data_IF_567327168579
#
_entry.id   IF_567327168579
#
_cell.length_a   1.000
_cell.length_b   1.000
_cell.length_c   1.000
_cell.angle_alpha   90.00
_cell.angle_beta   90.00
_cell.angle_gamma   90.00
#
_symmetry.space_group_name_H-M   'P 1'
#
loop_
_entity.id
_entity.type
_entity.pdbx_description
1 polymer ?
#
# COMPACT_ATOMS: atom_id res chain seq x y z
N UNK A 1 -13.14 16.58 0.57
CA UNK A 1 -13.25 17.17 1.76
C UNK A 1 -13.24 19.15 0.92
N UNK A 2 -14.02 19.99 1.68
CA UNK A 2 -14.59 21.24 1.20
C UNK A 2 -13.54 21.95 1.16
N UNK A 3 -12.63 22.62 -0.04
CA UNK A 3 -11.79 23.59 -0.45
C UNK A 3 -11.88 24.68 0.32
N UNK A 4 -13.06 25.24 0.19
CA UNK A 4 -13.45 26.54 0.85
C UNK A 4 -13.60 26.56 2.22
N UNK A 5 -14.07 25.89 2.91
CA UNK A 5 -13.91 25.54 4.75
C UNK A 5 -12.14 25.47 5.40
N UNK A 6 -11.01 25.16 4.21
CA UNK A 6 -9.51 25.09 4.89
C UNK A 6 -9.22 26.59 4.37
N UNK A 7 -9.46 27.20 3.13
CA UNK A 7 -9.32 28.70 3.33
C UNK A 7 -9.86 29.41 4.31
N UNK A 8 -11.24 29.09 4.53
CA UNK A 8 -11.89 30.10 5.74
C UNK A 8 -10.74 30.09 6.69
N UNK A 9 -10.67 28.93 7.24
CA UNK A 9 -10.00 28.58 8.72
C UNK A 9 -8.91 29.45 8.71
N UNK A 10 -8.04 29.13 7.24
CA UNK A 10 -6.55 30.15 7.30
C UNK A 10 -6.42 31.74 7.48
N UNK A 11 -8.01 32.13 6.49
CA UNK A 11 -8.37 33.36 6.93
C UNK A 11 -8.67 34.06 7.87
N UNK A 12 -9.22 33.07 8.83
CA UNK A 12 -9.64 33.33 10.11
C UNK A 12 -8.35 32.84 11.13
N UNK A 13 -7.38 32.29 10.99
CA UNK A 13 -5.75 32.28 11.52
C UNK A 13 -5.53 33.94 11.38
N UNK A 14 -5.36 34.62 10.09
CA UNK A 14 -5.01 35.62 9.96
C UNK A 14 -5.65 36.83 10.62
N UNK A 15 -7.11 36.75 10.50
CA UNK A 15 -7.50 37.93 11.09
C UNK A 15 -7.63 37.86 12.78
N UNK A 16 -7.14 36.60 13.04
CA UNK A 16 -6.74 36.32 15.16
C UNK A 16 -5.46 36.88 15.19
N UNK A 17 -4.46 36.55 14.08
CA UNK A 17 -2.72 37.35 14.14
C UNK A 17 -2.41 38.60 14.07
N UNK A 18 -4.03 38.83 13.96
CA UNK A 18 -3.76 40.66 13.27
C UNK A 18 -4.21 41.30 14.57
N UNK A 19 -4.56 40.51 15.65
CA UNK A 19 -4.42 41.52 16.41
C UNK A 19 -3.17 41.18 17.69
N UNK A 20 -2.19 40.48 17.19
CA UNK A 20 -1.46 40.46 18.04
C UNK A 20 -0.14 41.73 18.03
N UNK A 21 0.54 42.13 18.79
CA UNK A 21 1.31 42.85 18.59
C UNK A 21 2.24 43.17 17.43
N UNK A 22 2.99 44.48 16.52
CA UNK A 22 2.60 44.39 15.03
C UNK A 22 4.39 43.64 14.78
N UNK A 23 5.32 43.92 15.90
CA UNK A 23 6.14 43.00 15.71
C UNK A 23 6.98 41.95 16.26
N UNK A 24 5.89 40.64 16.63
CA UNK A 24 6.11 39.69 17.55
C UNK A 24 6.07 38.48 16.38
N UNK A 25 6.93 37.77 16.64
CA UNK A 25 7.65 36.78 16.05
C UNK A 25 6.44 35.60 15.76
N UNK A 26 5.69 35.29 16.77
CA UNK A 26 4.39 34.67 17.02
C UNK A 26 3.43 34.62 15.87
N UNK A 27 3.34 35.80 15.69
CA UNK A 27 2.28 35.92 14.48
C UNK A 27 2.73 35.56 13.29
N UNK A 28 3.84 35.40 12.79
CA UNK A 28 4.78 34.78 11.65
C UNK A 28 4.47 33.33 11.76
N UNK A 29 5.06 32.63 12.85
CA UNK A 29 4.89 31.39 13.13
C UNK A 29 3.73 30.67 12.54
N UNK A 30 2.87 30.94 13.74
CA UNK A 30 0.87 30.83 13.77
C UNK A 30 0.55 30.57 12.39
N UNK A 31 0.84 31.95 11.35
CA UNK A 31 0.47 32.25 9.90
C UNK A 31 1.45 31.32 9.18
N UNK A 32 2.38 30.69 8.79
CA UNK A 32 3.26 29.88 8.55
C UNK A 32 2.68 28.17 8.45
N UNK A 33 2.32 27.74 9.94
CA UNK A 33 1.82 26.65 10.15
C UNK A 33 0.73 26.95 10.09
N UNK A 34 -0.24 27.50 9.54
CA UNK A 34 -1.83 27.67 9.26
C UNK A 34 -1.79 26.82 7.52
N UNK A 35 -0.69 27.89 6.71
CA UNK A 35 -0.46 27.31 5.41
C UNK A 35 -0.03 26.42 4.69
N UNK A 36 1.27 25.91 5.87
CA UNK A 36 1.78 24.45 5.83
C UNK A 36 0.51 23.53 5.79
N UNK A 37 -0.41 23.39 6.58
CA UNK A 37 -1.63 22.88 6.70
C UNK A 37 -2.47 22.86 5.75
N UNK A 38 -3.19 24.11 5.20
CA UNK A 38 -3.70 24.75 3.99
C UNK A 38 -3.47 23.88 3.14
N UNK A 39 -2.12 23.96 2.30
CA UNK A 39 -0.80 23.50 1.25
C UNK A 39 -1.64 21.90 1.47
N UNK A 40 -1.06 21.27 2.34
CA UNK A 40 -0.94 19.72 2.84
C UNK A 40 -2.63 19.32 2.73
N UNK A 41 -3.78 20.25 3.27
CA UNK A 41 -5.35 19.87 3.03
C UNK A 41 -5.49 20.23 1.25
N UNK A 42 -5.00 20.63 0.50
CA UNK A 42 -5.67 20.97 -0.93
C UNK A 42 -5.22 20.03 -1.51
N UNK A 43 -3.47 19.41 -1.41
CA UNK A 43 -3.26 18.01 -1.53
C UNK A 43 -4.07 16.97 -1.98
N UNK A 44 -4.38 17.04 -0.09
CA UNK A 44 -4.74 16.04 0.29
C UNK A 44 -6.82 16.02 -0.60
N UNK A 45 -7.29 17.36 -0.77
CA UNK A 45 -8.69 16.96 -1.75
C UNK A 45 -8.14 16.72 -2.65
N UNK A 46 -6.97 17.38 -3.07
CA UNK A 46 -7.01 16.95 -4.71
C UNK A 46 -6.99 15.34 -5.12
N UNK A 47 -6.08 15.33 -4.22
CA UNK A 47 -5.88 13.22 -4.53
C UNK A 47 -6.93 12.81 -4.16
N UNK A 48 -7.78 12.80 -3.24
CA UNK A 48 -8.84 12.06 -3.15
C UNK A 48 -10.00 12.40 -4.41
N UNK A 49 -10.31 13.60 -5.35
CA UNK A 49 -10.79 13.95 -6.47
C UNK A 49 -10.41 13.35 -7.54
N UNK A 50 -9.29 12.71 -7.36
CA UNK A 50 -8.69 12.66 -9.14
C UNK A 50 -8.08 11.24 -9.36
N UNK A 51 -8.63 10.37 -8.80
CA UNK A 51 -7.50 8.87 -8.52
C UNK A 51 -6.24 9.22 -9.24
N UNK A 52 -5.57 9.91 -8.25
CA UNK A 52 -4.44 10.42 -8.69
C UNK A 52 -2.78 9.08 -8.39
N UNK A 53 -2.10 9.46 -8.77
CA UNK A 53 -0.86 8.67 -8.95
C UNK A 53 -0.36 8.89 -7.08
N UNK A 54 -0.55 9.63 -6.81
CA UNK A 54 -0.02 9.62 -5.50
C UNK A 54 -1.05 8.53 -4.28
N UNK A 55 -2.24 8.21 -4.61
CA UNK A 55 -3.00 7.39 -4.68
C UNK A 55 -2.06 5.91 -4.03
N UNK A 56 -1.77 5.81 -5.48
CA UNK A 56 -0.64 4.90 -5.61
C UNK A 56 0.87 4.67 -5.10
N UNK A 57 0.88 5.77 -4.93
CA UNK A 57 2.21 6.07 -3.19
C UNK A 57 1.76 5.95 -1.89
N UNK A 58 1.45 5.41 -1.73
CA UNK A 58 0.89 4.26 -0.26
C UNK A 58 1.92 5.53 0.83
N UNK A 59 3.07 5.45 0.79
CA UNK A 59 4.18 6.14 1.53
C UNK A 59 3.99 7.68 1.36
N UNK A 60 3.63 8.15 -0.09
CA UNK A 60 3.37 9.93 0.14
C UNK A 60 2.25 10.13 1.03
N UNK A 61 1.42 9.14 0.64
CA UNK A 61 -0.26 9.66 0.93
C UNK A 61 0.34 9.64 2.41
N UNK A 62 0.94 9.04 3.46
CA UNK A 62 1.28 8.15 4.99
C UNK A 62 1.94 9.71 5.63
N UNK A 63 2.89 10.34 4.68
CA UNK A 63 3.69 11.15 4.99
C UNK A 63 3.03 12.53 4.78
N UNK A 64 1.82 12.36 3.59
CA UNK A 64 1.57 14.23 3.71
C UNK A 64 0.59 14.15 5.56
N UNK A 65 -0.84 12.88 5.16
CA UNK A 65 -1.17 12.43 6.83
C UNK A 65 -0.36 12.74 8.05
N UNK A 66 0.64 12.18 8.14
CA UNK A 66 1.39 12.65 9.44
C UNK A 66 2.06 14.37 9.25
N UNK A 67 2.10 14.86 8.30
CA UNK A 67 2.59 16.44 8.13
C UNK A 67 1.85 16.90 8.45
N UNK A 68 0.38 16.72 8.51
CA UNK A 68 -0.67 17.48 8.93
C UNK A 68 -1.20 17.45 10.09
N UNK A 69 -0.83 16.02 10.55
CA UNK A 69 -1.09 15.91 12.26
C UNK A 69 -0.41 16.59 12.81
N UNK A 70 1.15 16.80 12.65
CA UNK A 70 2.13 17.61 12.75
C UNK A 70 2.27 18.72 13.09
N UNK A 71 1.62 19.69 11.85
CA UNK A 71 1.66 20.86 12.32
C UNK A 71 0.24 21.64 13.02
N UNK A 72 -0.49 20.79 12.67
CA UNK A 72 -1.70 21.34 13.76
C UNK A 72 -1.51 20.99 15.47
N UNK A 73 -0.65 20.10 15.72
CA UNK A 73 -0.48 20.07 17.10
C UNK A 73 0.85 21.00 17.50
N UNK A 74 1.84 21.39 16.23
CA UNK A 74 2.33 22.14 16.53
C UNK A 74 1.90 23.74 16.65
N UNK A 75 0.80 24.23 15.75
CA UNK A 75 -0.20 25.21 15.68
C UNK A 75 -0.76 25.23 16.84
N UNK A 76 -1.15 24.45 17.20
CA UNK A 76 -2.03 24.30 18.97
C UNK A 76 -0.61 24.88 19.98
N UNK A 77 0.32 24.37 19.99
CA UNK A 77 1.68 25.04 20.97
C UNK A 77 1.56 25.93 20.59
N UNK A 78 1.54 26.79 19.26
CA UNK A 78 1.39 28.37 19.16
C UNK A 78 0.25 29.04 19.87
N UNK A 79 -1.07 28.31 19.81
CA UNK A 79 -2.16 29.13 20.38
C UNK A 79 -1.84 29.28 21.56
N UNK A 80 -1.29 27.98 22.36
CA UNK A 80 -1.14 28.46 24.00
C UNK A 80 -0.82 29.01 24.35
N UNK A 81 0.76 29.28 23.87
CA UNK A 81 1.53 30.66 24.10
C UNK A 81 0.95 31.81 23.93
N UNK A 82 0.21 31.99 23.10
CA UNK A 82 -0.48 33.35 22.28
C UNK A 82 -1.29 33.51 23.39
N UNK A 83 -2.50 32.17 23.85
CA UNK A 83 -3.24 32.71 24.87
C UNK A 83 -2.39 33.20 26.05
N UNK A 84 -1.35 32.81 26.27
CA UNK A 84 -0.63 33.00 28.00
C UNK A 84 -0.15 34.57 27.73
N UNK A 85 0.16 35.00 26.89
CA UNK A 85 0.47 36.36 26.54
C UNK A 85 -0.64 37.86 26.65
N UNK A 86 -2.16 37.12 26.61
CA UNK A 86 -2.98 37.80 27.08
C UNK A 86 -3.39 38.92 25.88
N UNK A 87 -2.84 38.94 24.84
CA UNK A 87 -3.24 39.83 23.50
C UNK A 87 -4.56 39.72 23.31
N UNK A 88 -5.44 38.50 23.19
CA UNK A 88 -6.68 38.29 22.84
C UNK A 88 -7.86 37.34 23.97
N UNK A 89 -9.06 37.63 23.43
CA UNK A 89 -9.54 36.71 24.39
C UNK A 89 -9.67 35.11 23.80
N UNK A 90 -9.80 34.32 25.27
CA UNK A 90 -9.55 32.98 24.84
C UNK A 90 -10.38 32.56 24.05
N UNK A 91 -11.46 33.09 23.89
CA UNK A 91 -12.53 32.53 22.84
C UNK A 91 -12.20 32.18 21.36
N UNK A 92 -11.27 33.46 20.89
CA UNK A 92 -10.96 33.56 19.46
C UNK A 92 -9.96 32.11 19.20
N UNK A 93 -9.43 32.18 20.19
CA UNK A 93 -8.48 30.07 20.00
C UNK A 93 -9.18 29.19 20.29
N UNK A 94 -10.23 28.80 20.89
CA UNK A 94 -10.92 28.14 21.27
C UNK A 94 -11.86 27.27 20.35
N UNK A 95 -12.56 28.75 19.26
CA UNK A 95 -13.15 28.48 17.83
C UNK A 95 -12.18 27.72 16.98
N UNK A 96 -10.63 27.91 16.85
CA UNK A 96 -9.57 27.57 16.11
C UNK A 96 -9.23 26.47 16.10
N UNK A 97 -9.20 26.54 17.85
CA UNK A 97 -8.28 24.64 18.38
C UNK A 97 -9.62 23.51 18.00
N UNK A 98 -10.79 24.09 17.86
CA UNK A 98 -12.19 23.67 17.63
C UNK A 98 -12.33 22.98 16.31
N UNK A 99 -11.53 23.79 15.65
CA UNK A 99 -11.99 23.53 13.87
C UNK A 99 -10.49 22.99 13.27
N UNK A 100 -9.43 23.26 13.88
CA UNK A 100 -8.16 22.14 13.70
C UNK A 100 -7.88 20.66 14.45
N UNK A 101 -9.01 20.83 15.83
CA UNK A 101 -9.52 19.30 15.91
C UNK A 101 -10.11 18.45 15.13
N UNK A 102 -11.19 19.22 14.33
CA UNK A 102 -11.80 18.44 13.44
C UNK A 102 -11.19 18.06 12.08
N UNK A 103 -10.42 18.64 11.88
CA UNK A 103 -9.63 18.50 11.17
C UNK A 103 -8.62 17.36 10.93
N UNK A 104 -7.98 17.43 12.47
CA UNK A 104 -7.09 16.54 13.04
C UNK A 104 -8.13 15.43 12.88
N UNK A 105 -9.05 14.79 13.76
CA UNK A 105 -9.98 13.65 13.80
C UNK A 105 -10.71 13.26 12.51
N UNK A 106 -10.82 13.73 11.77
CA UNK A 106 -10.78 13.39 10.25
C UNK A 106 -9.61 12.84 9.29
N UNK A 107 -8.64 13.89 9.77
CA UNK A 107 -7.16 13.15 9.30
C UNK A 107 -6.66 11.45 10.07
N UNK A 108 -7.08 11.68 11.22
CA UNK A 108 -6.81 10.34 11.97
C UNK A 108 -7.45 9.55 11.62
N UNK A 109 -8.83 9.53 11.24
CA UNK A 109 -9.32 8.33 10.74
C UNK A 109 -9.27 8.04 9.42
N UNK A 110 -8.70 8.81 8.80
CA UNK A 110 -8.33 8.27 7.14
C UNK A 110 -6.81 7.73 7.01
N UNK A 111 -6.09 7.85 8.46
CA UNK A 111 -5.20 7.03 8.17
C UNK A 111 -5.28 6.00 9.15
N UNK A 112 -6.08 5.68 9.92
CA UNK A 112 -6.47 4.36 10.63
C UNK A 112 -7.30 3.64 9.43
N UNK A 113 -8.37 4.21 8.53
CA UNK A 113 -8.81 3.10 7.24
C UNK A 113 -7.81 2.52 6.76
N UNK A 114 -6.56 3.84 5.79
CA UNK A 114 -5.57 3.29 5.26
C UNK A 114 -4.80 1.96 5.99
N UNK A 115 -4.40 2.23 6.92
CA UNK A 115 -3.61 1.15 8.50
C UNK A 115 -4.14 0.28 8.13
N UNK A 116 -5.63 0.25 8.27
CA UNK A 116 -6.21 -1.65 8.56
C UNK A 116 -6.03 -1.95 6.91
N UNK A 117 -6.67 -1.38 5.94
CA UNK A 117 -6.64 -2.05 4.93
C UNK A 117 -5.32 -2.25 4.37
N UNK A 118 -4.08 -2.09 4.74
CA UNK A 118 -2.61 -2.04 4.42
C UNK A 118 -2.57 -3.64 4.64
N UNK A 119 -2.87 -3.43 6.74
CA UNK A 119 -2.72 -4.99 7.16
C UNK A 119 -3.39 -6.26 6.81
N UNK A 120 -4.89 -5.58 6.33
CA UNK A 120 -6.13 -6.95 5.78
C UNK A 120 -4.99 -7.46 4.04
N UNK A 121 -4.62 -6.76 3.10
CA UNK A 121 -3.96 -6.72 2.28
C UNK A 121 -2.98 -7.68 2.34
N UNK A 122 -1.60 -7.05 3.53
CA UNK A 122 -0.86 -7.81 3.81
C UNK A 122 -1.19 -9.29 4.74
N UNK A 123 -1.99 -9.50 4.94
CA UNK A 123 -2.82 -10.81 5.86
C UNK A 123 -3.61 -11.54 4.97
N UNK A 124 -4.45 -10.83 3.73
CA UNK A 124 -4.82 -11.93 2.55
C UNK A 124 -3.48 -12.25 1.35
N UNK A 125 -2.55 -11.34 1.70
CA UNK A 125 -1.29 -12.06 0.74
C UNK A 125 -0.72 -12.96 1.22
N UNK A 126 -0.33 -13.03 2.63
CA UNK A 126 0.30 -13.91 3.97
C UNK A 126 -0.53 -14.84 3.50
N UNK A 127 -1.66 -15.28 3.94
CA UNK A 127 -3.26 -16.61 3.78
C UNK A 127 -3.09 -17.12 2.37
N UNK A 128 -2.84 -16.08 1.29
CA UNK A 128 -2.26 -16.35 -0.09
C UNK A 128 -1.55 -17.00 -0.22
N UNK A 129 -0.41 -16.82 0.75
CA UNK A 129 1.42 -17.84 0.54
C UNK A 129 1.65 -18.74 1.45
N UNK A 130 0.54 -18.95 2.34
CA UNK A 130 0.93 -20.17 3.32
C UNK A 130 0.62 -21.30 2.60
N UNK A 131 1.15 -22.32 1.83
CA UNK A 131 1.03 -23.71 1.63
C UNK A 131 0.01 -24.32 2.98
N UNK A 132 -1.11 -23.99 2.20
CA UNK A 132 -1.97 -25.40 3.19
C UNK A 132 -1.09 -26.90 3.48
N UNK A 133 -0.52 -27.59 4.62
CA UNK A 133 -0.81 -28.89 4.80
C UNK A 133 -1.57 -29.63 4.33
N UNK A 134 -1.63 -30.33 3.01
CA UNK A 134 -1.95 -31.78 2.60
C UNK A 134 -3.13 -32.30 2.97
N UNK A 135 -4.13 -32.19 1.46
CA UNK A 135 -4.83 -33.85 1.70
C UNK A 135 -4.53 -33.81 -0.02
N UNK A 136 -2.97 -33.89 -0.68
CA UNK A 136 -3.19 -34.64 -2.01
C UNK A 136 -3.30 -35.34 -2.44
N UNK A 137 -4.39 -36.24 -2.43
CA UNK A 137 -4.96 -37.09 -3.58
C UNK A 137 -6.40 -36.46 -4.74
N UNK A 138 -6.79 -35.47 -4.79
CA UNK A 138 -7.74 -35.23 -5.29
C UNK A 138 -7.41 -33.64 -6.17
N UNK A 139 -6.33 -34.00 -7.14
CA UNK A 139 -5.88 -32.71 -7.88
C UNK A 139 -6.02 -32.54 -9.06
N UNK A 140 -5.82 -34.34 -9.62
CA UNK A 140 -5.00 -34.12 -11.05
C UNK A 140 -6.56 -34.86 -11.47
N UNK A 141 -7.85 -34.22 -11.71
CA UNK A 141 -9.45 -33.87 -12.02
C UNK A 141 -9.97 -32.49 -12.53
N UNK A 142 -9.45 -31.77 -11.87
CA UNK A 142 -9.95 -30.34 -12.07
C UNK A 142 -9.34 -29.37 -13.01
N UNK A 143 -10.42 -29.20 -14.64
CA UNK A 143 -9.69 -28.12 -15.15
C UNK A 143 -9.09 -27.09 -15.04
N UNK A 144 -9.56 -26.52 -14.19
CA UNK A 144 -9.37 -25.26 -13.47
C UNK A 144 -7.99 -24.57 -12.86
N UNK A 145 -6.98 -25.63 -12.78
CA UNK A 145 -5.64 -26.01 -12.45
C UNK A 145 -5.12 -25.69 -13.62
N UNK A 146 -5.48 -26.44 -14.72
CA UNK A 146 -4.57 -26.12 -16.44
C UNK A 146 -4.76 -24.55 -17.15
N UNK A 147 -6.32 -23.90 -16.96
CA UNK A 147 -6.30 -22.75 -17.05
C UNK A 147 -5.74 -21.80 -16.95
N UNK A 148 -4.79 -21.46 -15.87
CA UNK A 148 -3.89 -20.63 -15.36
C UNK A 148 -2.30 -20.68 -16.18
N UNK A 149 -2.03 -22.22 -17.00
CA UNK A 149 -0.92 -22.72 -16.97
C UNK A 149 -0.75 -22.44 -18.79
N UNK A 150 0.75 -22.02 -18.82
CA UNK A 150 0.95 -22.01 -20.40
C UNK A 150 0.95 -23.41 -21.30
N UNK A 151 0.24 -23.17 -22.64
CA UNK A 151 0.00 -24.58 -23.19
C UNK A 151 1.02 -25.68 -22.98
N UNK A 152 2.19 -25.03 -23.34
CA UNK A 152 3.79 -26.38 -23.33
C UNK A 152 3.76 -26.77 -21.57
N UNK A 153 3.34 -25.98 -20.61
CA UNK A 153 3.37 -26.43 -19.42
C UNK A 153 2.18 -27.47 -18.95
N UNK A 154 0.97 -27.59 -19.67
CA UNK A 154 0.17 -28.11 -19.54
C UNK A 154 0.34 -29.61 -20.53
N UNK A 155 0.92 -29.68 -21.50
CA UNK A 155 1.82 -30.16 -22.35
C UNK A 155 2.56 -31.43 -21.24
N UNK A 156 3.55 -30.61 -20.86
CA UNK A 156 4.87 -31.63 -19.96
C UNK A 156 3.90 -32.23 -18.86
N UNK A 157 3.28 -31.66 -18.14
CA UNK A 157 2.01 -32.14 -16.90
C UNK A 157 1.41 -33.96 -17.56
N UNK A 158 0.95 -33.24 -19.18
CA UNK A 158 0.05 -34.49 -19.65
C UNK A 158 1.21 -35.89 -19.95
N UNK A 159 2.26 -35.36 -20.55
CA UNK A 159 3.61 -36.40 -20.10
C UNK A 159 3.90 -36.78 -19.64
N UNK A 160 4.16 -36.53 -17.86
CA UNK A 160 4.74 -36.67 -16.72
C UNK A 160 3.86 -37.55 -16.54
N UNK A 161 1.93 -37.36 -16.77
CA UNK A 161 0.81 -38.47 -16.03
C UNK A 161 1.03 -39.52 -16.58
N UNK A 162 1.47 -39.46 -18.22
CA UNK A 162 1.45 -40.88 -18.68
C UNK A 162 2.24 -41.74 -18.47
N UNK A 163 3.53 -41.02 -18.77
CA UNK A 163 5.01 -41.77 -18.84
C UNK A 163 5.74 -41.82 -16.75
N UNK A 164 5.13 -40.96 -16.05
CA UNK A 164 5.16 -41.53 -14.69
C UNK A 164 6.74 -40.22 -14.37
N UNK A 165 7.73 -40.57 -14.89
CA UNK A 165 8.83 -39.79 -14.66
C UNK A 165 9.84 -39.35 -16.18
N UNK A 166 9.96 -38.20 -15.94
CA UNK A 166 11.29 -37.82 -17.33
C UNK A 166 12.34 -36.62 -17.59
N UNK A 167 13.30 -36.75 -18.43
CA UNK A 167 14.13 -35.75 -17.65
C UNK A 167 14.15 -35.41 -19.47
N UNK A 168 14.71 -33.89 -19.14
CA UNK A 168 14.22 -32.68 -19.65
C UNK A 168 15.10 -33.39 -21.47
N UNK A 169 15.66 -34.34 -21.70
CA UNK A 169 15.76 -34.89 -22.90
C UNK A 169 14.86 -35.61 -23.77
N UNK A 170 14.45 -36.51 -22.68
CA UNK A 170 12.81 -37.13 -23.21
C UNK A 170 11.47 -36.10 -23.33
N UNK A 171 11.55 -34.74 -22.71
CA UNK A 171 10.63 -34.03 -23.14
C UNK A 171 10.96 -33.17 -24.16
N UNK A 172 12.76 -33.06 -24.96
CA UNK A 172 12.73 -32.42 -26.33
C UNK A 172 12.53 -33.22 -27.24
N UNK A 173 12.67 -34.45 -26.93
CA UNK A 173 12.22 -35.41 -28.18
C UNK A 173 10.65 -35.65 -28.44
N UNK A 174 10.00 -35.03 -27.51
CA UNK A 174 8.35 -34.82 -27.60
C UNK A 174 7.91 -33.36 -27.92
N UNK A 175 8.69 -32.14 -27.38
CA UNK A 175 8.43 -31.02 -28.12
C UNK A 175 10.06 -30.26 -28.26
N UNK A 176 10.02 -30.72 -29.98
CA UNK A 176 11.56 -30.32 -30.58
C UNK A 176 11.16 -29.22 -31.01
N UNK A 177 9.84 -28.05 -30.49
CA UNK A 177 9.93 -26.74 -31.16
C UNK A 177 10.61 -26.04 -29.92
N UNK A 178 10.79 -26.49 -28.76
CA UNK A 178 11.40 -25.96 -27.07
C UNK A 178 12.38 -26.16 -27.14
N UNK A 179 13.39 -24.73 -26.45
CA UNK A 179 14.77 -25.34 -26.49
C UNK A 179 15.24 -25.71 -25.09
N UNK A 180 15.88 -26.81 -24.83
CA UNK A 180 16.42 -27.18 -23.52
C UNK A 180 16.18 -26.27 -22.86
N UNK A 181 17.16 -24.46 -22.52
CA UNK A 181 16.90 -23.85 -21.42
C UNK A 181 15.77 -23.24 -21.71
N UNK A 182 14.71 -23.31 -22.37
CA UNK A 182 13.14 -22.80 -22.20
C UNK A 182 12.33 -24.12 -21.24
N UNK A 183 12.86 -25.67 -21.90
CA UNK A 183 12.43 -26.65 -20.90
C UNK A 183 12.71 -26.45 -19.03
N UNK A 184 14.21 -25.99 -18.95
CA UNK A 184 14.59 -26.14 -17.99
C UNK A 184 13.74 -25.30 -16.87
N UNK A 185 13.37 -23.76 -17.78
CA UNK A 185 12.94 -22.85 -16.76
C UNK A 185 11.33 -22.91 -16.78
N UNK A 186 10.79 -23.84 -17.56
CA UNK A 186 8.82 -24.51 -17.21
C UNK A 186 9.28 -25.75 -16.19
N UNK A 187 10.64 -26.53 -16.53
CA UNK A 187 10.60 -27.44 -15.44
C UNK A 187 10.54 -26.25 -13.64
N UNK A 188 11.75 -25.69 -13.99
CA UNK A 188 12.12 -24.73 -12.53
C UNK A 188 10.53 -24.15 -11.98
N UNK A 189 9.25 -23.72 -12.77
CA UNK A 189 8.42 -23.27 -12.56
C UNK A 189 7.64 -24.07 -12.38
N UNK A 190 7.43 -25.34 -12.69
CA UNK A 190 6.59 -26.13 -12.04
C UNK A 190 6.93 -26.61 -11.03
N UNK A 191 8.54 -26.52 -10.56
CA UNK A 191 8.90 -27.44 -9.11
C UNK A 191 8.50 -26.47 -8.04
N UNK A 192 8.71 -24.97 -8.57
CA UNK A 192 8.52 -23.95 -7.67
C UNK A 192 6.92 -23.47 -7.50
N UNK A 193 6.34 -24.11 -7.85
CA UNK A 193 4.12 -24.38 -7.87
C UNK A 193 3.98 -25.74 -7.45
N UNK A 194 5.25 -26.75 -6.85
CA UNK A 194 5.23 -28.36 -6.16
C UNK A 194 4.36 -29.07 -7.54
N UNK A 195 4.22 -28.72 -8.47
CA UNK A 195 3.84 -29.37 -9.32
C UNK A 195 4.17 -30.86 -9.73
N UNK A 196 5.77 -30.93 -9.81
CA UNK A 196 6.73 -31.68 -9.85
C UNK A 196 7.88 -31.90 -8.69
N UNK A 197 8.37 -32.80 -8.91
CA UNK A 197 9.34 -33.38 -8.11
C UNK A 197 10.95 -33.43 -8.37
N UNK A 198 11.81 -33.05 -8.79
CA UNK A 198 12.76 -33.43 -8.98
C UNK A 198 14.00 -34.41 -8.54
N UNK A 199 14.19 -36.01 -9.06
CA UNK A 199 14.83 -36.55 -8.05
C UNK A 199 16.17 -37.12 -8.60
N UNK A 200 17.08 -36.70 -8.10
CA UNK A 200 18.25 -37.63 -8.73
C UNK A 200 19.99 -36.28 -8.93
N UNK A 201 20.81 -36.37 -8.50
CA UNK A 201 21.90 -35.52 -8.19
C UNK A 201 22.62 -35.27 -9.89
N UNK A 202 22.72 -34.17 -10.15
CA UNK A 202 23.72 -33.33 -11.31
C UNK A 202 23.08 -33.62 -12.78
N UNK A 203 23.82 -34.66 -13.00
CA UNK A 203 23.86 -35.19 -14.79
C UNK A 203 22.47 -36.21 -14.44
N UNK A 204 21.54 -36.59 -13.77
CA UNK A 204 20.43 -37.85 -13.84
C UNK A 204 19.82 -37.49 -13.37
N UNK A 205 19.01 -35.53 -13.58
CA UNK A 205 17.84 -35.25 -13.13
C UNK A 205 16.66 -35.75 -13.66
N UNK A 206 15.71 -36.47 -12.87
CA UNK A 206 14.47 -36.73 -13.06
C UNK A 206 13.26 -35.85 -12.83
N UNK A 207 12.33 -35.61 -13.52
CA UNK A 207 11.32 -35.29 -13.32
C UNK A 207 10.09 -36.35 -12.79
N UNK A 208 9.15 -36.07 -12.04
CA UNK A 208 8.08 -36.85 -11.48
C UNK A 208 6.99 -36.05 -11.25
N UNK A 209 5.09 -36.55 -11.40
CA UNK A 209 4.21 -35.66 -10.95
C UNK A 209 4.64 -35.94 -9.69
N UNK A 210 4.69 -34.76 -8.19
CA UNK A 210 4.94 -34.68 -6.80
C UNK A 210 3.36 -35.49 -6.34
N UNK A 211 3.42 -36.52 -6.06
CA UNK A 211 2.01 -36.94 -5.14
C UNK A 211 1.69 -37.07 -4.02
#
# INVERSE_FOLDING_TARGET
MDKSRFINLSLSVYRVTDLFPKKEPLRFLVRKKADDILRDLVLLDYYFKKDSFLLNNKQALFKLLESILKNVAVLNVYFNIAEKQNWLKPENFLILRAEYGAIESEVQRLRQERAVETVRQAAYQSAVKRPEPKKLKAIIGNPTVMAGLKSRQQIILRFLKERGKAQTQDLKKNLPEVTKRTLRRDMDFLLKNGLVERLGDKIRTEYRLKA
#
